data_IF_276123563855
#
_entry.id   IF_276123563855
#
_cell.length_a   1.000
_cell.length_b   1.000
_cell.length_c   1.000
_cell.angle_alpha   90.00
_cell.angle_beta   90.00
_cell.angle_gamma   90.00
#
_symmetry.space_group_name_H-M   'P 1'
#
loop_
_entity.id
_entity.type
_entity.pdbx_description
1 polymer ?
#
# COMPACT_ATOMS: atom_id res chain seq x y z
N UNK A 1 5.00 11.67 10.12
CA UNK A 1 3.41 11.75 10.35
C UNK A 1 2.84 9.99 10.37
N UNK A 2 2.05 10.81 11.47
CA UNK A 2 1.44 9.34 12.26
C UNK A 2 -0.11 8.86 12.13
N UNK A 3 -0.63 7.64 11.54
CA UNK A 3 -1.81 7.80 11.16
C UNK A 3 -2.91 7.31 11.94
N UNK A 4 -3.49 8.17 11.90
CA UNK A 4 -4.75 8.29 13.24
C UNK A 4 -5.49 7.29 13.21
N UNK A 5 -5.66 6.01 13.51
CA UNK A 5 -6.32 5.01 14.00
C UNK A 5 -5.55 4.68 15.16
N UNK A 6 -6.64 3.70 16.21
CA UNK A 6 -6.31 3.28 17.60
C UNK A 6 -4.64 2.86 18.35
N UNK A 7 -4.50 3.27 17.21
CA UNK A 7 -2.78 2.94 17.93
C UNK A 7 -1.81 3.58 16.86
N UNK A 8 -0.42 4.03 17.26
CA UNK A 8 0.12 5.36 16.80
C UNK A 8 1.33 4.19 16.41
N UNK A 9 0.85 3.46 15.09
CA UNK A 9 2.27 2.37 14.19
C UNK A 9 2.71 3.41 13.15
N UNK A 10 3.71 3.37 13.16
CA UNK A 10 5.00 4.29 11.92
C UNK A 10 4.48 3.53 10.75
N UNK A 11 5.10 4.61 9.89
CA UNK A 11 5.07 4.31 8.58
C UNK A 11 6.37 3.77 8.51
N UNK A 12 6.59 2.59 7.85
CA UNK A 12 7.60 1.45 7.23
C UNK A 12 8.09 1.49 5.59
N UNK A 13 9.25 1.71 5.38
CA UNK A 13 8.89 1.69 3.72
C UNK A 13 9.07 -0.03 3.28
N UNK A 14 8.71 -0.01 2.05
CA UNK A 14 8.49 -1.16 1.76
C UNK A 14 9.04 -0.76 0.11
N UNK A 15 9.37 -1.89 -0.47
CA UNK A 15 10.32 -2.41 -1.59
C UNK A 15 10.02 -3.90 -2.15
N UNK A 16 8.88 -4.07 -3.19
CA UNK A 16 8.27 -5.30 -3.04
C UNK A 16 8.63 -5.24 -4.94
N UNK A 17 8.67 -7.22 -4.92
CA UNK A 17 9.46 -7.14 -6.51
C UNK A 17 8.10 -7.12 -7.25
N UNK A 18 7.87 -6.76 -8.15
CA UNK A 18 7.14 -6.66 -9.53
C UNK A 18 7.24 -6.97 -10.67
N UNK A 19 7.40 -8.23 -10.78
CA UNK A 19 7.47 -8.85 -11.81
C UNK A 19 6.34 -9.05 -13.02
N UNK A 20 5.49 -8.70 -12.76
CA UNK A 20 4.16 -8.24 -14.08
C UNK A 20 5.03 -7.41 -14.64
N UNK A 21 5.42 -6.17 -13.90
CA UNK A 21 6.09 -5.00 -14.42
C UNK A 21 5.52 -4.14 -15.45
N UNK A 22 4.13 -4.29 -14.80
CA UNK A 22 2.54 -3.26 -15.83
C UNK A 22 1.72 -3.04 -14.69
N UNK A 23 1.32 -1.60 -14.88
CA UNK A 23 0.49 -1.45 -13.78
C UNK A 23 0.44 -1.64 -12.40
N UNK A 24 -0.59 -1.12 -11.82
CA UNK A 24 -0.33 -1.26 -9.74
C UNK A 24 -1.35 -2.67 -10.51
N UNK A 25 -0.87 -4.02 -9.04
CA UNK A 25 -1.45 -4.80 -8.33
C UNK A 25 -2.71 -4.67 -8.50
N UNK A 26 -3.59 -5.45 -8.59
CA UNK A 26 -5.39 -6.18 -8.43
C UNK A 26 -4.80 -6.90 -6.50
N UNK A 27 -6.18 -6.95 -6.30
CA UNK A 27 -6.10 -7.55 -4.49
C UNK A 27 -5.60 -8.86 -4.52
N UNK A 28 -5.86 -9.75 -5.17
CA UNK A 28 -4.84 -11.37 -5.53
C UNK A 28 -3.57 -11.22 -5.64
N UNK A 29 -2.97 -10.33 -6.29
CA UNK A 29 -2.10 -9.89 -6.82
C UNK A 29 -1.09 -8.90 -5.40
N UNK A 30 -1.53 -7.89 -4.85
CA UNK A 30 -1.07 -7.84 -4.02
C UNK A 30 -1.13 -8.38 -2.99
N UNK A 31 -1.85 -9.13 -2.39
CA UNK A 31 -1.90 -9.99 -1.21
C UNK A 31 -1.08 -11.21 -1.48
N UNK A 32 -0.23 -11.69 -2.90
CA UNK A 32 0.81 -12.59 -2.94
C UNK A 32 1.61 -11.99 -2.60
N UNK A 33 2.28 -10.84 -3.39
CA UNK A 33 3.17 -9.68 -2.61
C UNK A 33 3.62 -10.10 -1.57
N UNK A 34 3.02 -9.46 -0.74
CA UNK A 34 2.96 -9.57 0.73
C UNK A 34 3.13 -11.09 1.94
N UNK A 35 2.92 -12.17 0.78
CA UNK A 35 3.01 -13.76 1.39
C UNK A 35 1.52 -13.84 2.14
N UNK A 36 0.67 -13.30 2.14
CA UNK A 36 -0.58 -13.30 2.62
C UNK A 36 -0.81 -14.90 2.60
N UNK A 37 -1.43 -15.54 3.89
CA UNK A 37 -1.44 -16.88 3.74
C UNK A 37 -2.66 -17.77 2.91
N UNK A 38 -3.23 -16.69 2.30
CA UNK A 38 -4.26 -17.69 1.81
C UNK A 38 -4.61 -15.98 0.63
N UNK A 39 -3.82 -15.77 -0.09
CA UNK A 39 -4.28 -14.34 -1.11
C UNK A 39 -5.67 -14.41 -2.10
N UNK A 40 -5.96 -15.56 -2.52
CA UNK A 40 -7.07 -15.70 -3.36
C UNK A 40 -8.13 -15.32 -2.13
N UNK A 41 -8.35 -15.53 -1.10
CA UNK A 41 -9.58 -15.07 -0.15
C UNK A 41 -8.77 -13.96 0.99
N UNK A 42 -8.11 -13.40 0.61
CA UNK A 42 -7.38 -11.92 1.40
C UNK A 42 -8.65 -10.94 1.21
N UNK A 43 -8.80 -10.45 2.49
CA UNK A 43 -9.69 -9.19 1.97
C UNK A 43 -8.79 -8.02 2.03
N UNK A 44 -8.99 -7.70 0.77
CA UNK A 44 -8.80 -6.26 0.35
C UNK A 44 -9.33 -5.19 -0.05
N UNK A 45 -8.89 -4.24 -0.28
CA UNK A 45 -9.68 -3.34 -0.06
C UNK A 45 -9.00 -1.68 -1.25
N UNK A 46 -9.04 -2.09 -2.30
CA UNK A 46 -8.32 -0.46 -3.29
C UNK A 46 -8.90 0.61 -3.19
N UNK A 47 -8.10 1.75 -2.60
CA UNK A 47 -8.96 2.88 -2.79
C UNK A 47 -7.38 3.82 -3.42
N UNK A 48 -8.45 5.24 -3.67
CA UNK A 48 -7.43 6.22 -4.17
C UNK A 48 -6.90 7.15 -2.94
N UNK A 49 -5.55 7.28 -3.24
CA UNK A 49 -4.93 8.27 -2.04
C UNK A 49 -5.50 9.19 -1.64
N UNK A 50 -6.49 9.62 -2.29
CA UNK A 50 -7.31 11.40 -1.75
C UNK A 50 -8.61 10.72 -1.34
N UNK A 51 -8.97 9.70 -1.67
CA UNK A 51 -10.39 8.63 -0.69
C UNK A 51 -9.62 8.20 0.56
N UNK A 52 -8.46 8.10 0.85
CA UNK A 52 -8.05 7.57 1.87
C UNK A 52 -7.67 8.46 2.61
N UNK A 53 -6.88 9.45 2.30
CA UNK A 53 -6.28 11.03 2.87
C UNK A 53 -7.53 11.94 2.36
N UNK A 54 -9.17 11.80 2.86
CA UNK A 54 -9.85 12.78 3.20
C UNK A 54 -8.92 14.07 3.80
N UNK A 55 -8.62 14.23 4.87
CA UNK A 55 -8.06 14.97 5.69
C UNK A 55 -6.79 16.11 5.23
N UNK A 56 -6.19 15.31 4.35
CA UNK A 56 -4.94 15.50 4.15
C UNK A 56 -4.00 15.30 4.90
N UNK A 57 -3.88 14.85 5.76
CA UNK A 57 -3.05 14.36 6.77
C UNK A 57 -1.68 13.47 6.65
N UNK A 58 -1.53 12.71 5.69
CA UNK A 58 -0.37 11.83 4.55
C UNK A 58 -0.46 12.54 3.51
N UNK A 59 -0.86 14.00 3.39
CA UNK A 59 -0.06 14.57 1.87
C UNK A 59 1.60 14.39 1.55
N UNK A 60 2.79 14.21 2.82
CA UNK A 60 3.74 14.30 2.47
C UNK A 60 4.22 12.50 1.76
N UNK A 61 3.41 12.08 2.21
CA UNK A 61 3.44 10.60 2.06
C UNK A 61 3.45 10.12 1.19
N UNK A 62 2.20 10.98 0.67
CA UNK A 62 1.88 10.83 -1.01
C UNK A 62 2.47 11.09 -2.02
N UNK A 63 2.96 12.65 -1.61
CA UNK A 63 3.73 13.17 -1.87
C UNK A 63 5.58 12.87 -2.49
N UNK A 64 5.78 12.27 -1.89
CA UNK A 64 6.95 11.38 -1.33
C UNK A 64 7.07 10.07 -2.39
N UNK A 65 5.89 9.58 -2.09
CA UNK A 65 5.97 7.66 -2.79
C UNK A 65 5.63 8.20 -4.74
N UNK A 66 4.53 9.43 -4.35
CA UNK A 66 4.49 9.46 -6.51
C UNK A 66 5.85 10.04 -6.88
N UNK A 67 6.85 10.89 -5.91
CA UNK A 67 8.35 11.24 -6.94
C UNK A 67 8.77 9.91 -6.79
N UNK A 68 8.98 9.31 -5.72
CA UNK A 68 9.72 7.74 -6.09
C UNK A 68 9.23 6.95 -7.56
N UNK A 69 8.11 7.12 -7.36
CA UNK A 69 7.34 6.62 -9.34
C UNK A 69 7.60 7.05 -10.12
N UNK A 70 8.11 8.36 -10.11
CA UNK A 70 8.12 9.70 -10.85
C UNK A 70 6.99 10.09 -11.74
N UNK A 71 5.77 10.03 -11.21
CA UNK A 71 4.55 10.44 -11.48
C UNK A 71 3.92 8.95 -12.27
N UNK A 72 4.29 7.90 -11.77
CA UNK A 72 3.05 6.67 -11.85
C UNK A 72 2.21 6.87 -11.00
N UNK A 73 1.15 6.17 -10.93
CA UNK A 73 -0.19 6.24 -10.06
C UNK A 73 0.25 5.52 -8.62
N UNK A 74 -0.25 6.26 -7.79
CA UNK A 74 -0.26 5.71 -6.81
C UNK A 74 -1.52 5.15 -5.95
N UNK A 75 -1.39 4.40 -5.03
CA UNK A 75 -2.74 3.35 -4.47
C UNK A 75 -2.23 3.21 -3.13
N UNK A 76 -3.51 2.66 -2.69
CA UNK A 76 -4.04 2.89 -1.33
C UNK A 76 -4.13 1.10 -1.40
N UNK A 77 -3.70 0.27 -0.66
CA UNK A 77 -4.46 -1.06 -0.37
C UNK A 77 -4.63 -1.24 1.10
N UNK A 78 -5.87 -1.20 1.38
CA UNK A 78 -6.13 -2.40 3.20
C UNK A 78 -6.20 -3.45 2.55
N UNK A 79 -5.29 -4.25 3.74
CA UNK A 79 -5.52 -5.96 3.61
C UNK A 79 -5.70 -6.20 4.87
N UNK A 80 -6.66 -6.52 5.45
CA UNK A 80 -7.18 -7.51 6.57
C UNK A 80 -6.23 -8.46 7.33
N UNK A 81 -5.88 -7.93 8.37
CA UNK A 81 -4.96 -9.26 9.20
C UNK A 81 -5.77 -10.20 9.79
N UNK A 82 -6.95 -9.76 10.91
CA UNK A 82 -7.73 -9.93 11.86
C UNK A 82 -9.07 -9.63 12.10
N UNK A 83 -9.71 -9.46 13.04
CA UNK A 83 -11.10 -8.90 13.53
C UNK A 83 -10.90 -7.51 13.67
N UNK A 84 -9.58 -7.22 13.93
CA UNK A 84 -9.63 -5.72 14.61
C UNK A 84 -7.92 -4.95 14.14
N UNK A 85 -7.25 -5.61 12.87
CA UNK A 85 -6.33 -4.62 12.36
C UNK A 85 -6.10 -5.24 10.89
N UNK A 86 -5.80 -4.04 10.33
CA UNK A 86 -5.34 -4.00 8.70
C UNK A 86 -4.01 -3.56 8.38
N UNK A 87 -3.16 -4.43 7.64
CA UNK A 87 -1.91 -3.26 6.80
C UNK A 87 -2.53 -2.69 5.88
N UNK A 88 -1.94 -0.97 5.70
CA UNK A 88 -2.04 -0.84 4.81
C UNK A 88 -1.02 -0.11 4.24
N UNK A 89 -0.81 -0.14 2.40
CA UNK A 89 0.02 0.19 1.57
C UNK A 89 -0.12 1.10 0.66
N UNK A 90 0.77 2.02 0.65
CA UNK A 90 0.96 3.52 -0.56
C UNK A 90 1.59 3.32 -1.02
N UNK A 91 1.55 3.05 -2.28
CA UNK A 91 2.56 2.26 -2.88
C UNK A 91 2.56 2.84 -4.22
N UNK A 92 3.69 2.88 -5.52
CA UNK A 92 3.98 3.24 -6.26
C UNK A 92 4.50 2.02 -7.09
N UNK A 93 4.55 1.95 -8.86
CA UNK A 93 5.26 1.30 -9.56
C UNK A 93 6.91 2.00 -9.78
N UNK A 94 7.74 1.35 -9.60
CA UNK A 94 9.12 1.82 -10.09
C UNK A 94 9.72 1.06 -10.78
N UNK A 95 10.44 1.41 -12.43
CA UNK A 95 10.56 1.00 -13.11
C UNK A 95 9.30 0.55 -14.03
N UNK A 96 10.26 -0.54 -14.61
CA UNK A 96 8.84 -1.48 -15.80
C UNK A 96 9.81 -2.90 -16.12
N UNK A 97 8.72 -3.67 -16.36
CA UNK A 97 8.94 -5.44 -16.36
C UNK A 97 9.62 -6.00 -15.35
N UNK A 98 10.39 -6.82 -15.81
CA UNK A 98 10.76 -7.82 -14.89
C UNK A 98 11.66 -7.54 -13.69
N UNK A 99 12.07 -6.24 -13.80
CA UNK A 99 12.67 -5.18 -12.93
C UNK A 99 12.15 -4.29 -12.25
N UNK A 100 10.82 -4.32 -12.12
CA UNK A 100 9.86 -2.93 -11.59
C UNK A 100 9.64 -3.57 -10.06
N UNK A 101 9.82 -2.37 -9.38
CA UNK A 101 9.36 -2.46 -8.51
C UNK A 101 7.98 -1.55 -7.46
N UNK A 102 6.95 -2.32 -6.54
CA UNK A 102 6.25 -1.62 -5.53
C UNK A 102 7.29 -1.21 -4.41
N UNK A 103 7.36 0.27 -4.42
CA UNK A 103 7.70 1.17 -4.08
C UNK A 103 6.75 2.26 -2.87
N UNK A 104 7.42 2.19 -1.71
CA UNK A 104 6.46 3.20 -1.14
C UNK A 104 6.41 2.63 0.54
N UNK A 105 5.39 2.97 1.04
CA UNK A 105 5.21 2.46 2.80
C UNK A 105 4.19 2.10 3.56
N UNK A 106 4.23 1.05 4.03
CA UNK A 106 3.01 0.32 5.10
C UNK A 106 2.89 0.89 6.64
N UNK A 107 1.61 0.77 6.65
CA UNK A 107 1.53 0.81 8.30
C UNK A 107 0.29 0.05 9.15
N UNK A 108 0.67 -0.40 9.97
CA UNK A 108 -0.40 -1.17 10.74
C UNK A 108 -1.10 -0.51 10.75
N UNK A 109 -2.73 -1.18 11.46
CA UNK A 109 -4.11 -0.10 11.64
C UNK A 109 -4.34 -1.01 12.49
N UNK A 110 -5.22 -0.58 13.83
CA UNK A 110 -5.98 -1.00 14.67
C UNK A 110 -7.35 -0.43 14.59
N UNK A 111 -8.31 -1.12 14.24
CA UNK A 111 -9.74 -1.14 13.45
C UNK A 111 -10.47 -1.64 14.82
N UNK A 112 -10.82 -1.26 15.92
CA UNK A 112 -11.72 -1.85 17.04
C UNK A 112 -13.12 -1.19 17.12
#
# INVERSE_FOLDING_TARGET
AFYVSDADEPFVPVSLAWGKGEGLPNEEEIAKLVEHWNPASAEVEIMDPVDWDKNGQYKDIIDAVTKAGKGNDVRVYRIAKDKSRAEYFVVTRQGDGKSARLVGVKALAVES
#
